data_IF_157623692370
#
_entry.id   IF_157623692370
#
_cell.length_a   1.000
_cell.length_b   1.000
_cell.length_c   1.000
_cell.angle_alpha   90.00
_cell.angle_beta   90.00
_cell.angle_gamma   90.00
#
_symmetry.space_group_name_H-M   'P 1'
#
loop_
_entity.id
_entity.type
_entity.pdbx_description
1 polymer ?
#
# COMPACT_ATOMS: atom_id res chain seq x y z
N UNK A 1 -36.67 -5.31 -0.95
CA UNK A 1 -34.96 -5.45 -0.31
C UNK A 1 -33.81 -4.52 -0.23
N UNK A 2 -33.36 -4.29 1.29
CA UNK A 2 -32.20 -3.41 1.37
C UNK A 2 -31.07 -3.79 0.52
N UNK A 3 -30.36 -2.95 -0.12
CA UNK A 3 -29.26 -3.10 -1.16
C UNK A 3 -27.93 -2.76 0.04
N UNK A 4 -26.91 -3.10 0.29
CA UNK A 4 -25.83 -3.33 0.89
C UNK A 4 -24.97 -2.42 0.60
N UNK A 5 -24.18 -1.29 1.05
CA UNK A 5 -23.82 0.03 0.09
C UNK A 5 -22.33 0.26 0.48
N UNK A 6 -21.97 -0.29 1.70
CA UNK A 6 -21.01 0.27 2.39
C UNK A 6 -20.74 -0.95 3.62
N UNK A 7 -18.97 -0.94 3.97
CA UNK A 7 -18.58 -1.80 5.09
C UNK A 7 -18.95 -1.17 6.37
N UNK A 8 -18.72 -0.99 7.61
CA UNK A 8 -18.72 -0.20 8.07
C UNK A 8 -17.16 -0.22 9.10
N UNK A 9 -17.02 0.66 9.49
CA UNK A 9 -15.49 0.74 10.64
C UNK A 9 -15.46 -0.58 10.84
N UNK A 10 -14.38 -1.35 11.24
CA UNK A 10 -13.80 -3.15 11.75
C UNK A 10 -15.12 -3.77 11.86
N UNK A 11 -16.14 -3.80 11.03
CA UNK A 11 -17.06 -4.35 9.99
C UNK A 11 -16.57 -6.03 10.54
N UNK A 12 -15.46 -7.04 9.93
CA UNK A 12 -14.76 -7.93 9.88
C UNK A 12 -13.33 -7.93 10.80
N UNK A 13 -12.94 -7.20 11.44
CA UNK A 13 -11.72 -7.01 12.39
C UNK A 13 -11.77 -7.97 12.91
N UNK A 14 -10.55 -8.60 12.99
CA UNK A 14 -10.18 -10.11 13.64
C UNK A 14 -10.66 -11.50 13.19
N UNK A 15 -11.44 -11.50 12.10
CA UNK A 15 -11.71 -12.08 11.33
C UNK A 15 -10.92 -13.21 11.01
N UNK A 16 -10.40 -13.68 11.87
CA UNK A 16 -8.69 -15.14 11.50
C UNK A 16 -9.13 -15.99 10.91
N UNK A 17 -10.06 -16.16 10.37
CA UNK A 17 -11.04 -17.53 9.54
C UNK A 17 -10.90 -17.07 8.19
N UNK A 18 -11.32 -15.95 7.76
CA UNK A 18 -11.96 -15.20 6.52
C UNK A 18 -10.66 -15.25 5.60
N UNK A 19 -10.89 -15.91 4.29
CA UNK A 19 -10.19 -16.00 2.91
C UNK A 19 -10.06 -15.26 2.22
N UNK A 20 -10.99 -15.16 2.02
CA UNK A 20 -11.45 -14.01 0.59
C UNK A 20 -12.53 -13.30 0.63
N UNK A 21 -12.55 -12.04 0.57
CA UNK A 21 -13.50 -11.17 0.21
C UNK A 21 -13.47 -10.87 -0.99
N UNK A 22 -15.12 -10.83 -1.80
CA UNK A 22 -15.61 -10.24 -2.85
C UNK A 22 -16.32 -9.35 -3.17
N UNK A 23 -16.50 -8.22 -3.25
CA UNK A 23 -17.42 -6.92 -3.13
C UNK A 23 -18.43 -6.58 -4.56
N UNK A 24 -19.53 -6.60 -4.38
CA UNK A 24 -19.85 -6.60 -5.66
C UNK A 24 -20.18 -5.23 -5.97
N UNK A 25 -20.35 -4.42 -7.11
CA UNK A 25 -19.90 -2.98 -7.55
C UNK A 25 -21.09 -2.21 -6.99
N UNK A 26 -22.47 -2.88 -5.75
CA UNK A 26 -22.79 -1.58 -5.56
C UNK A 26 -22.23 -1.12 -3.77
N UNK A 27 -20.94 -1.69 -3.66
CA UNK A 27 -20.39 -1.37 -2.60
C UNK A 27 -19.37 -0.55 -3.11
N UNK A 28 -19.34 1.03 -2.27
CA UNK A 28 -19.19 2.39 -2.51
C UNK A 28 -18.12 2.71 -1.44
N UNK A 29 -18.35 2.36 -0.46
CA UNK A 29 -17.46 2.62 1.00
C UNK A 29 -17.02 1.35 1.35
N UNK A 30 -15.69 1.42 2.08
CA UNK A 30 -15.03 0.71 2.91
C UNK A 30 -14.47 1.60 4.36
N UNK A 31 -15.49 1.17 5.19
CA UNK A 31 -15.26 1.76 7.04
C UNK A 31 -13.40 1.40 7.34
N UNK A 32 -12.50 2.46 8.38
CA UNK A 32 -11.93 2.57 8.83
C UNK A 32 -11.23 1.33 9.42
N UNK A 33 -10.39 0.14 9.34
CA UNK A 33 -9.94 -0.91 10.03
C UNK A 33 -11.13 -2.19 9.86
N UNK A 34 -11.92 -2.17 8.43
CA UNK A 34 -12.70 -2.91 8.42
C UNK A 34 -12.64 -4.34 8.22
N UNK A 35 -11.13 -4.87 7.79
CA UNK A 35 -10.95 -6.13 7.77
C UNK A 35 -9.54 -6.34 8.45
N UNK A 36 -9.30 -5.41 9.43
CA UNK A 36 -7.90 -5.51 10.41
C UNK A 36 -7.81 -6.56 11.28
N UNK A 37 -6.60 -7.44 10.48
CA UNK A 37 -6.28 -8.57 11.61
C UNK A 37 -7.12 -9.65 11.15
N UNK A 38 -7.22 -10.05 10.03
CA UNK A 38 -7.83 -10.94 9.07
C UNK A 38 -6.58 -12.00 8.83
N UNK A 39 -6.35 -12.26 9.81
CA UNK A 39 -5.17 -13.12 9.29
C UNK A 39 -4.89 -14.43 8.71
N UNK A 40 -5.78 -14.69 8.12
CA UNK A 40 -5.91 -15.89 7.29
C UNK A 40 -6.60 -15.23 5.39
N UNK A 41 -6.44 -14.18 5.18
CA UNK A 41 -7.37 -13.53 4.19
C UNK A 41 -6.33 -13.66 3.36
N UNK A 42 -6.20 -13.94 2.06
CA UNK A 42 -5.78 -14.39 1.55
C UNK A 42 -5.22 -13.90 -0.26
N UNK A 43 -6.62 -13.16 -0.21
CA UNK A 43 -7.35 -12.80 -1.66
C UNK A 43 -8.48 -12.09 -1.33
N UNK A 44 -8.35 -10.34 -1.73
CA UNK A 44 -9.38 -9.17 -1.59
C UNK A 44 -9.80 -8.95 -3.58
N UNK A 45 -10.89 -8.61 -3.69
CA UNK A 45 -11.71 -8.41 -5.26
C UNK A 45 -12.50 -7.16 -4.45
N UNK A 46 -11.61 -5.90 -4.88
CA UNK A 46 -12.80 -4.90 -4.61
C UNK A 46 -14.23 -4.60 -5.66
N UNK A 47 -14.79 -3.61 -5.00
CA UNK A 47 -15.62 -3.12 -6.13
C UNK A 47 -15.24 -2.44 -6.95
N UNK A 48 -15.84 -1.88 -8.04
CA UNK A 48 -14.85 -0.98 -8.86
C UNK A 48 -15.88 0.28 -8.55
N UNK A 49 -16.62 0.72 -7.66
CA UNK A 49 -17.11 1.71 -6.73
C UNK A 49 -16.17 2.08 -5.65
N UNK A 50 -15.26 1.78 -5.75
CA UNK A 50 -14.52 1.88 -4.15
C UNK A 50 -13.51 3.15 -5.17
N UNK A 51 -12.74 4.24 -3.95
CA UNK A 51 -12.12 5.26 -4.42
C UNK A 51 -11.40 5.28 -3.45
N UNK A 52 -11.59 4.93 -2.34
CA UNK A 52 -10.21 4.97 -1.02
C UNK A 52 -10.23 3.95 -0.35
N UNK A 53 -9.60 3.62 -0.14
CA UNK A 53 -8.11 2.59 0.84
C UNK A 53 -8.67 3.24 2.43
N UNK A 54 -9.14 3.15 3.25
CA UNK A 54 -9.25 3.92 4.54
C UNK A 54 -8.25 3.22 5.60
N UNK A 55 -8.39 3.85 6.29
CA UNK A 55 -6.95 4.00 7.27
C UNK A 55 -7.48 1.96 7.82
N UNK A 56 -6.31 1.55 7.58
CA UNK A 56 -6.14 0.20 8.11
C UNK A 56 -6.71 -0.95 7.72
N UNK A 57 -7.34 -0.47 6.79
CA UNK A 57 -8.52 -0.93 6.11
C UNK A 57 -8.27 -2.60 6.22
N UNK A 58 -6.70 -2.92 6.16
CA UNK A 58 -6.03 -4.45 6.12
C UNK A 58 -5.11 -4.58 6.52
N UNK A 59 -5.32 -3.74 8.07
CA UNK A 59 -3.71 -4.05 9.06
C UNK A 59 -3.81 -5.38 9.30
N UNK A 60 -2.61 -5.33 9.18
CA UNK A 60 -1.97 -7.04 10.14
C UNK A 60 -2.79 -8.34 9.36
N UNK A 61 -3.64 -8.10 8.09
CA UNK A 61 -3.86 -9.55 7.27
C UNK A 61 -2.93 -9.92 6.50
N UNK A 62 -2.18 -10.74 7.79
CA UNK A 62 -0.75 -11.14 7.57
C UNK A 62 -0.65 -12.76 6.26
N UNK A 63 -2.02 -12.95 5.72
CA UNK A 63 -2.00 -14.09 4.56
C UNK A 63 -2.16 -13.25 3.16
N UNK A 64 -2.52 -11.76 3.44
CA UNK A 64 -2.84 -11.47 1.49
C UNK A 64 -1.53 -11.24 0.89
N UNK A 65 -2.01 -11.96 0.11
CA UNK A 65 -1.04 -11.96 -0.77
C UNK A 65 -1.62 -11.41 -2.44
N UNK A 66 -2.86 -11.05 -2.32
CA UNK A 66 -3.41 -11.16 -3.94
C UNK A 66 -4.76 -10.02 -3.47
N UNK A 67 -4.40 -8.08 -4.04
CA UNK A 67 -5.28 -7.34 -3.99
C UNK A 67 -4.70 -6.59 -4.79
N UNK A 68 -6.21 -6.63 -5.97
CA UNK A 68 -5.58 -5.32 -7.18
C UNK A 68 -6.73 -4.51 -7.35
N UNK A 69 -6.35 -3.21 -7.09
CA UNK A 69 -6.64 -1.80 -6.73
C UNK A 69 -7.01 -1.41 -8.33
N UNK A 70 -8.59 -1.38 -8.35
CA UNK A 70 -9.26 -0.42 -9.45
C UNK A 70 -9.01 1.48 -9.25
N UNK A 71 -8.69 1.58 -10.77
CA UNK A 71 -8.25 2.53 -11.52
C UNK A 71 -9.08 3.62 -10.79
N UNK A 72 -10.22 3.28 -10.34
CA UNK A 72 -10.96 4.38 -9.62
C UNK A 72 -10.71 4.94 -8.21
N UNK A 73 -9.08 4.15 -7.48
CA UNK A 73 -8.80 4.86 -6.17
C UNK A 73 -8.18 5.52 -6.20
N UNK A 74 -7.85 6.58 -5.30
CA UNK A 74 -7.30 7.75 -5.29
C UNK A 74 -6.31 8.13 -4.30
N UNK A 75 -6.60 7.56 -3.26
CA UNK A 75 -6.05 7.53 -1.61
C UNK A 75 -6.22 6.15 -0.97
N UNK A 76 -5.04 6.11 -0.62
CA UNK A 76 -4.32 5.25 0.31
C UNK A 76 -4.23 5.11 1.64
N UNK A 77 -5.27 5.21 2.84
CA UNK A 77 -5.05 5.85 4.13
C UNK A 77 -4.02 4.96 4.96
N UNK A 78 -3.89 5.77 6.29
CA UNK A 78 -2.48 5.05 7.20
C UNK A 78 -2.55 3.56 7.59
N UNK A 79 -1.60 2.91 7.32
CA UNK A 79 -1.05 1.94 7.78
C UNK A 79 -2.60 0.65 7.03
N UNK A 80 -2.80 1.32 6.01
CA UNK A 80 -3.39 0.27 5.36
C UNK A 80 -3.51 -0.91 4.74
N UNK A 81 -2.14 -1.17 4.44
CA UNK A 81 -1.18 -2.16 4.67
C UNK A 81 -0.54 -3.24 5.45
N UNK A 82 -0.23 -1.77 6.28
CA UNK A 82 0.72 -2.45 7.58
C UNK A 82 0.55 -3.75 7.60
N UNK A 83 1.79 -4.53 7.91
CA UNK A 83 1.91 -5.98 8.63
C UNK A 83 1.14 -7.00 7.89
N UNK A 84 0.84 -6.70 6.16
CA UNK A 84 0.64 -7.86 5.36
C UNK A 84 1.79 -8.23 4.58
N UNK A 85 2.29 -9.26 5.52
CA UNK A 85 3.61 -9.89 5.51
C UNK A 85 3.73 -11.02 4.94
N UNK A 86 2.77 -11.29 4.13
CA UNK A 86 2.93 -12.60 2.79
C UNK A 86 2.95 -11.44 1.39
N UNK A 87 2.36 -10.43 1.16
CA UNK A 87 2.25 -9.44 0.34
C UNK A 87 4.16 -9.46 -0.18
N UNK A 88 4.04 -9.71 -1.63
CA UNK A 88 5.20 -10.17 -1.88
C UNK A 88 5.64 -9.16 -3.42
N UNK A 89 4.60 -8.51 -4.04
CA UNK A 89 4.78 -7.42 -4.76
C UNK A 89 3.14 -6.48 -4.83
N UNK A 90 3.17 -5.32 -5.76
CA UNK A 90 2.01 -4.58 -5.60
C UNK A 90 2.07 -3.55 -6.34
N UNK A 91 1.16 -3.31 -7.46
CA UNK A 91 1.00 -2.08 -8.43
C UNK A 91 -0.15 -1.28 -8.25
N UNK A 92 0.67 -0.07 -7.85
CA UNK A 92 -0.11 1.21 -7.20
C UNK A 92 -0.76 1.77 -8.68
N UNK A 93 -2.06 2.06 -8.70
CA UNK A 93 -2.51 2.66 -9.91
C UNK A 93 -2.29 4.27 -10.11
N UNK A 94 -2.20 5.05 -11.34
CA UNK A 94 -1.92 6.00 -11.96
C UNK A 94 -2.97 6.78 -10.92
N UNK A 95 -4.15 6.72 -10.56
CA UNK A 95 -4.61 7.16 -10.24
C UNK A 95 -4.69 7.43 -8.98
N UNK A 96 -3.92 6.82 -8.26
CA UNK A 96 -3.50 6.53 -6.51
C UNK A 96 -2.51 8.33 -6.64
N UNK A 97 -3.20 9.03 -5.41
CA UNK A 97 -2.33 10.29 -5.90
C UNK A 97 -1.66 10.65 -3.85
N UNK A 98 -2.75 10.23 -3.21
CA UNK A 98 -2.45 10.78 -1.71
C UNK A 98 -2.02 9.09 -1.14
N UNK A 99 -1.01 8.83 -0.39
CA UNK A 99 -0.71 7.84 0.66
C UNK A 99 -0.29 8.68 2.47
N UNK A 100 -1.51 7.70 3.07
CA UNK A 100 -1.17 7.98 4.68
C UNK A 100 0.19 7.59 5.37
N UNK A 101 0.52 7.73 6.31
CA UNK A 101 1.92 7.14 6.97
C UNK A 101 1.58 5.86 7.39
N UNK A 102 2.68 4.98 7.02
CA UNK A 102 2.97 3.42 7.57
C UNK A 102 1.85 2.52 6.72
N UNK A 103 1.76 3.04 5.52
CA UNK A 103 0.84 2.35 4.52
C UNK A 103 1.19 1.12 4.49
N UNK A 104 3.31 0.78 3.93
CA UNK A 104 3.04 -0.55 4.08
C UNK A 104 4.46 -0.92 5.25
N UNK A 105 4.05 -0.47 6.38
CA UNK A 105 4.78 -0.66 7.27
C UNK A 105 4.98 -2.29 7.68
N UNK A 106 6.04 -3.03 7.10
CA UNK A 106 6.16 -4.28 8.26
C UNK A 106 5.91 -5.01 7.04
N UNK A 107 5.80 -4.91 5.72
CA UNK A 107 5.34 -5.91 5.21
C UNK A 107 6.40 -6.52 4.47
N UNK A 108 7.26 -7.13 5.73
CA UNK A 108 8.31 -7.87 5.47
C UNK A 108 8.70 -9.01 4.15
N UNK A 109 7.82 -9.20 3.11
CA UNK A 109 8.11 -10.00 2.59
C UNK A 109 8.03 -9.68 0.42
N UNK A 110 7.23 -8.23 1.28
CA UNK A 110 7.44 -7.35 0.04
C UNK A 110 9.01 -6.97 -0.90
N UNK A 111 9.35 -7.27 -1.68
CA UNK A 111 9.95 -7.59 -3.13
C UNK A 111 9.95 -6.61 -3.89
N UNK A 112 8.96 -5.88 -4.38
CA UNK A 112 8.69 -4.85 -5.33
C UNK A 112 7.48 -4.23 -5.20
N UNK A 113 7.39 -2.92 -5.57
CA UNK A 113 6.73 -2.15 -5.67
C UNK A 113 6.48 -1.18 -6.45
N UNK A 114 5.48 -1.22 -7.66
CA UNK A 114 5.26 -0.09 -8.72
C UNK A 114 4.51 1.43 -8.13
N UNK A 115 4.92 2.40 -8.10
CA UNK A 115 4.38 3.32 -8.01
C UNK A 115 3.90 4.39 -9.44
N UNK A 116 2.70 4.98 -8.69
CA UNK A 116 2.80 6.86 -9.91
C UNK A 116 3.66 7.05 -10.42
N UNK A 117 3.93 7.23 -11.70
CA UNK A 117 4.88 8.31 -12.18
C UNK A 117 4.51 9.72 -11.57
N UNK A 118 3.26 10.02 -10.99
CA UNK A 118 2.81 11.22 -10.80
C UNK A 118 2.98 11.41 -9.22
N UNK A 119 3.10 10.67 -8.23
CA UNK A 119 3.69 10.60 -7.03
C UNK A 119 4.28 11.78 -6.73
N UNK A 120 4.53 12.91 -5.99
CA UNK A 120 5.42 13.75 -5.37
C UNK A 120 6.21 13.63 -4.30
N UNK A 121 5.37 13.00 -3.24
CA UNK A 121 5.92 12.57 -2.45
C UNK A 121 5.73 11.27 -1.48
N UNK A 122 6.59 10.79 -0.86
CA UNK A 122 5.81 9.44 0.27
C UNK A 122 6.06 10.28 0.91
N UNK A 123 4.98 8.98 2.30
CA UNK A 123 4.74 9.36 3.51
C UNK A 123 5.73 8.80 4.58
N UNK A 124 5.44 9.42 5.85
CA UNK A 124 6.38 9.17 6.99
C UNK A 124 6.12 7.84 6.72
N UNK A 125 7.37 6.64 7.01
CA UNK A 125 7.84 5.91 8.02
C UNK A 125 6.90 4.41 6.77
N UNK A 126 6.67 4.92 5.21
CA UNK A 126 5.85 4.39 4.66
C UNK A 126 6.14 2.79 4.36
N UNK A 127 7.77 2.52 4.13
CA UNK A 127 8.07 1.02 3.76
C UNK A 127 8.66 0.73 5.36
N UNK A 128 8.59 1.33 6.11
CA UNK A 128 9.39 0.81 7.15
C UNK A 128 9.56 -0.64 7.76
N UNK A 129 10.78 -1.37 7.94
CA UNK A 129 10.47 -3.12 7.97
C UNK A 129 10.50 -3.41 6.64
N UNK A 130 9.94 -2.90 5.52
CA UNK A 130 10.17 -3.95 4.23
C UNK A 130 11.27 -4.73 3.98
N UNK A 131 11.48 -5.76 4.84
CA UNK A 131 12.78 -6.72 4.82
C UNK A 131 13.29 -6.83 3.68
N UNK A 132 12.35 -7.14 2.85
CA UNK A 132 12.60 -8.40 1.45
C UNK A 132 13.01 -7.13 0.16
N UNK A 133 12.85 -5.87 0.37
CA UNK A 133 12.56 -4.68 -0.51
C UNK A 133 13.81 -4.89 -1.34
N UNK A 134 14.56 -5.16 -2.38
CA UNK A 134 15.62 -4.99 -3.34
C UNK A 134 15.86 -3.85 -3.95
N UNK A 135 14.66 -3.28 -5.07
CA UNK A 135 14.94 -1.84 -5.11
C UNK A 135 13.89 -0.92 -5.25
N UNK A 136 14.16 0.03 -5.21
CA UNK A 136 12.86 1.50 -5.14
C UNK A 136 13.70 2.03 -6.44
N UNK A 137 12.39 2.53 -7.04
CA UNK A 137 12.79 3.32 -8.43
C UNK A 137 11.55 4.90 -7.90
N UNK A 138 13.17 5.78 -7.91
CA UNK A 138 12.38 7.34 -7.90
C UNK A 138 11.78 7.70 -9.00
N UNK A 139 10.17 7.97 -9.24
CA UNK A 139 10.09 9.00 -9.71
C UNK A 139 10.37 10.63 -10.41
N UNK A 140 10.20 10.98 -11.13
CA UNK A 140 11.08 12.11 -11.56
C UNK A 140 10.19 13.32 -11.39
N UNK A 141 9.08 13.06 -10.87
CA UNK A 141 7.79 13.85 -9.99
C UNK A 141 8.19 13.76 -8.60
N UNK A 142 8.51 13.05 -7.86
CA UNK A 142 9.43 12.86 -6.56
C UNK A 142 10.20 13.89 -6.09
N UNK A 143 9.97 14.94 -4.94
CA UNK A 143 10.47 16.02 -4.52
C UNK A 143 10.84 15.14 -2.65
N UNK A 144 9.79 14.27 -2.50
CA UNK A 144 10.17 14.08 -0.73
C UNK A 144 9.86 12.66 -0.71
N UNK A 145 10.90 12.31 0.20
CA UNK A 145 10.94 10.59 0.20
C UNK A 145 10.77 10.49 1.50
N UNK A 146 9.74 11.14 2.49
CA UNK A 146 9.03 10.90 3.48
C UNK A 146 10.43 10.73 4.69
N UNK A 147 9.97 11.03 5.86
CA UNK A 147 10.63 10.47 7.42
C UNK A 147 11.00 9.27 7.44
N UNK A 148 12.15 8.63 7.43
CA UNK A 148 12.14 7.47 7.49
C UNK A 148 11.26 6.33 6.96
N UNK A 149 11.45 6.77 5.70
CA UNK A 149 10.35 5.76 4.63
C UNK A 149 11.07 4.18 4.79
N UNK A 150 12.03 4.30 4.71
CA UNK A 150 13.21 3.34 4.18
C UNK A 150 13.97 2.48 5.28
N UNK A 151 13.63 2.97 6.66
CA UNK A 151 14.20 2.38 7.65
C UNK A 151 14.33 0.48 7.94
N UNK A 152 14.88 0.23 8.26
CA UNK A 152 15.00 -1.50 8.16
C UNK A 152 14.64 -2.01 7.08
N UNK A 153 14.50 -1.44 5.67
CA UNK A 153 14.64 -2.27 4.48
C UNK A 153 15.99 -2.65 4.03
N UNK A 154 16.37 -4.03 4.83
CA UNK A 154 17.70 -4.14 5.21
C UNK A 154 18.34 -5.10 4.03
N UNK A 155 17.25 -5.42 2.71
CA UNK A 155 17.91 -5.73 1.19
C UNK A 155 17.74 -5.06 0.71
N UNK A 156 17.74 -3.58 0.57
CA UNK A 156 17.52 -2.62 -0.42
C UNK A 156 19.15 -2.53 -0.89
N UNK A 157 19.65 -2.45 -2.15
CA UNK A 157 20.23 -2.69 -2.73
C UNK A 157 20.89 -1.67 -3.80
N UNK A 158 19.68 -1.23 -4.30
CA UNK A 158 19.53 -0.14 -5.44
C UNK A 158 18.46 0.64 -4.99
N UNK A 159 18.57 2.12 -5.50
CA UNK A 159 17.76 3.19 -5.46
C UNK A 159 17.87 4.03 -6.92
N UNK A 160 16.94 3.57 -7.70
CA UNK A 160 16.92 3.91 -9.18
C UNK A 160 16.32 5.23 -9.51
N UNK A 161 17.02 6.36 -10.38
CA UNK A 161 17.11 7.43 -10.25
C UNK A 161 17.00 7.63 -11.81
N UNK A 162 16.36 8.91 -12.50
CA UNK A 162 16.88 9.13 -13.86
C UNK A 162 17.76 10.11 -13.70
N UNK A 163 18.72 10.10 -14.62
CA UNK A 163 20.05 10.48 -14.69
C UNK A 163 19.36 12.50 -14.89
N UNK A 164 18.69 12.86 -14.69
CA UNK A 164 18.10 14.42 -15.01
C UNK A 164 16.79 14.33 -14.00
N UNK A 165 16.58 13.56 -12.90
CA UNK A 165 15.97 14.01 -12.21
C UNK A 165 15.96 15.14 -11.20
N UNK A 166 15.21 16.08 -11.45
CA UNK A 166 14.92 17.12 -10.91
C UNK A 166 15.44 17.91 -9.49
N UNK A 167 15.14 16.86 -8.36
CA UNK A 167 15.57 16.99 -7.14
C UNK A 167 16.72 16.10 -6.63
N UNK A 168 16.59 15.17 -7.21
CA UNK A 168 17.87 14.47 -6.74
C UNK A 168 18.76 13.97 -7.70
N UNK A 169 20.22 13.38 -7.28
CA UNK A 169 21.61 13.16 -8.21
C UNK A 169 21.89 11.98 -7.17
N UNK A 170 22.43 10.73 -8.27
CA UNK A 170 22.79 9.92 -7.54
C UNK A 170 24.59 10.40 -8.24
N UNK A 171 25.56 10.39 -6.94
CA UNK A 171 27.01 11.01 -7.03
C UNK A 171 27.59 9.55 -6.01
N UNK A 172 28.63 8.58 -6.51
CA UNK A 172 28.93 7.47 -5.93
C UNK A 172 28.42 6.85 -5.01
N UNK A 173 27.44 6.44 -6.02
CA UNK A 173 26.13 5.87 -5.29
C UNK A 173 25.26 6.33 -3.95
N UNK A 174 25.56 7.93 -3.92
CA UNK A 174 25.01 8.35 -2.45
C UNK A 174 23.87 9.36 -3.09
N UNK A 175 22.86 9.73 -2.97
CA UNK A 175 21.68 9.98 -3.26
C UNK A 175 21.64 11.66 -2.37
N UNK A 176 21.73 12.54 -3.24
CA UNK A 176 21.52 14.22 -3.03
C UNK A 176 20.38 14.46 -3.00
#
# INVERSE_FOLDING_TARGET
>A
GYTVVSIGDQAFAGCSALQSVTMPNGITEIGDGAFQSCTSLQSVTLSNSITEIPDGAFLSCSALTDIQLGDQITKIGRMAFAYCTSLTDMEIPDSVTEFGEQTFMGCSSLESITLPETLETLSAYMFQNCSALESFSIPDTMTDLGYLAFVGCRNLKTIDISANHPTYQLQDDVLY
#
